data_IF_357901802813
#
_entry.id   IF_357901802813
#
_cell.length_a   1.000
_cell.length_b   1.000
_cell.length_c   1.000
_cell.angle_alpha   90.00
_cell.angle_beta   90.00
_cell.angle_gamma   90.00
#
_symmetry.space_group_name_H-M   'P 1'
#
loop_
_entity.id
_entity.type
_entity.pdbx_description
1 polymer ?
#
# COMPACT_ATOMS: atom_id res chain seq x y z
N UNK A 1 -3.95 17.03 -8.97
CA UNK A 1 -3.55 17.86 -7.83
C UNK A 1 -3.92 19.69 -8.18
N UNK A 2 -4.65 19.73 -8.98
CA UNK A 2 -4.78 21.58 -9.50
C UNK A 2 -3.73 22.25 -9.60
N UNK A 3 -2.70 22.02 -10.37
CA UNK A 3 -1.32 23.01 -10.11
C UNK A 3 -0.62 22.63 -8.89
N UNK A 4 -0.64 22.35 -7.78
CA UNK A 4 0.06 21.95 -6.82
C UNK A 4 1.50 20.77 -7.25
N UNK A 5 2.39 21.17 -6.83
CA UNK A 5 3.73 20.42 -6.84
C UNK A 5 3.92 19.03 -6.42
N UNK A 6 4.34 18.43 -7.18
CA UNK A 6 4.01 17.07 -6.55
C UNK A 6 5.51 16.16 -6.72
N UNK A 7 5.55 14.89 -6.09
CA UNK A 7 6.66 13.91 -6.17
C UNK A 7 5.94 12.40 -6.89
N UNK A 8 6.77 12.01 -7.94
CA UNK A 8 5.65 10.92 -8.37
C UNK A 8 7.03 10.15 -8.44
N UNK A 9 6.64 8.54 -8.15
CA UNK A 9 7.97 7.38 -8.11
C UNK A 9 8.80 7.46 -7.52
N UNK A 10 10.29 6.74 -7.52
CA UNK A 10 11.62 6.75 -7.23
C UNK A 10 12.26 7.82 -7.93
N UNK A 11 13.65 7.86 -7.53
CA UNK A 11 13.80 9.40 -8.27
C UNK A 11 14.78 8.35 -9.57
N UNK A 12 15.50 7.85 -9.66
CA UNK A 12 16.08 6.87 -10.85
C UNK A 12 15.73 6.53 -12.14
N UNK A 13 14.14 6.20 -11.71
CA UNK A 13 13.71 5.76 -12.81
C UNK A 13 11.73 6.21 -12.91
N UNK A 14 11.83 6.79 -12.25
CA UNK A 14 10.32 7.84 -11.88
C UNK A 14 9.59 6.27 -12.11
N UNK A 15 9.52 4.96 -11.80
CA UNK A 15 8.57 4.19 -11.42
C UNK A 15 8.01 3.77 -10.08
N UNK A 16 6.82 3.64 -10.23
CA UNK A 16 5.98 3.79 -8.77
C UNK A 16 5.72 1.95 -8.26
N UNK A 17 5.11 1.66 -6.99
CA UNK A 17 5.20 0.63 -6.27
C UNK A 17 4.24 -0.20 -7.22
N UNK A 18 4.63 -1.60 -7.74
CA UNK A 18 3.70 -2.01 -8.61
C UNK A 18 1.97 -2.45 -8.01
N UNK A 19 1.32 -1.99 -8.69
CA UNK A 19 -0.11 -2.04 -8.49
C UNK A 19 -0.52 -3.72 -8.26
N UNK A 20 -1.73 -4.10 -8.24
CA UNK A 20 -2.03 -5.24 -7.68
C UNK A 20 -3.70 -5.30 -7.26
N UNK A 21 -4.15 -6.61 -7.10
CA UNK A 21 -5.64 -7.13 -6.97
C UNK A 21 -5.85 -7.60 -5.68
N UNK A 22 -6.61 -7.37 -4.76
CA UNK A 22 -6.61 -8.06 -3.30
C UNK A 22 -8.41 -8.39 -3.99
N UNK A 23 -8.40 -9.41 -4.22
CA UNK A 23 -9.75 -10.30 -4.40
C UNK A 23 -9.88 -11.30 -3.52
N UNK A 24 -11.27 -11.32 -3.33
CA UNK A 24 -11.74 -12.34 -2.29
C UNK A 24 -12.19 -14.03 -3.38
N UNK A 25 -12.03 -15.12 -2.11
CA UNK A 25 -12.62 -16.34 -2.99
C UNK A 25 -13.28 -16.54 -1.94
N UNK A 26 -14.75 -16.61 -2.09
CA UNK A 26 -15.72 -16.98 -1.65
C UNK A 26 -16.62 -18.55 -1.57
N UNK A 27 -17.55 -19.13 -0.63
CA UNK A 27 -18.09 -20.56 -1.32
C UNK A 27 -17.53 -21.16 -1.07
N UNK A 28 -16.43 -21.24 -0.25
CA UNK A 28 -15.73 -23.07 0.22
C UNK A 28 -16.15 -23.34 1.38
N UNK A 29 -16.14 -24.73 1.14
CA UNK A 29 -16.82 -25.79 2.43
C UNK A 29 -16.07 -26.35 3.53
N UNK A 30 -16.70 -26.78 4.44
CA UNK A 30 -15.82 -27.21 5.58
C UNK A 30 -14.94 -28.62 5.00
N UNK A 31 -13.96 -28.17 5.69
CA UNK A 31 -12.72 -29.40 5.59
C UNK A 31 -11.84 -29.49 4.13
N UNK A 32 -11.88 -28.25 3.63
CA UNK A 32 -10.98 -27.62 2.65
C UNK A 32 -9.32 -27.89 3.24
N UNK A 33 -9.18 -27.38 4.83
CA UNK A 33 -8.25 -27.44 5.17
C UNK A 33 -7.21 -28.71 4.71
N UNK A 34 -7.66 -29.86 4.55
CA UNK A 34 -7.31 -30.90 4.46
C UNK A 34 -6.62 -31.09 2.61
N UNK A 35 -6.58 -30.15 1.92
CA UNK A 35 -6.17 -30.01 0.64
C UNK A 35 -5.26 -28.80 0.66
N UNK A 36 -4.93 -27.97 1.55
CA UNK A 36 -4.20 -26.88 2.10
C UNK A 36 -3.01 -26.83 1.90
N UNK A 37 -2.16 -28.25 1.92
CA UNK A 37 -1.02 -28.60 1.57
C UNK A 37 -0.83 -28.73 -0.09
N UNK A 38 -1.50 -29.63 -0.76
CA UNK A 38 -1.55 -30.22 -1.89
C UNK A 38 -1.60 -28.78 -2.86
N UNK A 39 -3.14 -27.78 -2.54
CA UNK A 39 -3.54 -26.32 -3.10
C UNK A 39 -1.96 -25.82 -3.42
N UNK A 40 -1.28 -25.46 -2.12
CA UNK A 40 0.06 -24.78 -2.09
C UNK A 40 1.38 -24.91 -3.02
N UNK A 41 1.02 -26.65 -2.93
CA UNK A 41 2.32 -26.91 -3.88
C UNK A 41 2.33 -26.49 -5.38
N UNK A 42 0.64 -26.60 -6.13
CA UNK A 42 0.51 -26.69 -7.45
C UNK A 42 0.42 -25.66 -7.37
N UNK A 43 0.28 -24.36 -6.64
CA UNK A 43 0.03 -23.27 -7.09
C UNK A 43 2.07 -22.50 -7.29
N UNK A 44 2.38 -23.20 -6.57
CA UNK A 44 4.39 -22.98 -6.19
C UNK A 44 4.66 -23.75 -7.13
N UNK A 45 4.43 -24.84 -7.84
CA UNK A 45 4.81 -25.09 -9.47
C UNK A 45 4.45 -24.52 -10.81
N UNK A 46 3.11 -23.95 -10.33
CA UNK A 46 2.84 -22.76 -11.74
C UNK A 46 3.16 -21.94 -11.59
N UNK A 47 3.66 -21.07 -10.38
CA UNK A 47 4.43 -20.26 -10.18
C UNK A 47 6.27 -20.49 -10.62
N UNK A 48 6.71 -21.49 -10.19
CA UNK A 48 7.98 -21.95 -11.06
C UNK A 48 7.98 -22.04 -12.61
N UNK A 49 7.07 -22.91 -13.20
CA UNK A 49 6.54 -23.07 -14.40
C UNK A 49 6.37 -21.14 -15.32
N UNK A 50 6.23 -20.30 -14.40
CA UNK A 50 6.26 -18.78 -14.61
C UNK A 50 4.44 -18.79 -15.48
N UNK A 51 3.83 -19.55 -15.17
CA UNK A 51 2.17 -19.90 -15.54
C UNK A 51 1.14 -18.66 -14.33
N UNK A 52 1.94 -18.63 -13.61
CA UNK A 52 1.45 -17.43 -12.13
C UNK A 52 2.16 -17.21 -11.62
N UNK A 53 1.60 -15.52 -11.53
CA UNK A 53 2.60 -14.48 -11.36
C UNK A 53 2.06 -13.75 -9.70
N UNK A 54 2.45 -14.72 -8.94
CA UNK A 54 2.49 -14.59 -7.56
C UNK A 54 3.44 -14.54 -6.55
N UNK A 55 4.21 -13.59 -5.68
CA UNK A 55 4.86 -13.95 -4.77
C UNK A 55 5.30 -14.65 -3.78
N UNK A 56 4.12 -15.47 -3.02
CA UNK A 56 4.48 -16.74 -2.79
C UNK A 56 2.66 -17.28 -2.90
N UNK A 57 2.45 -18.44 -2.64
CA UNK A 57 1.44 -19.79 -2.49
C UNK A 57 0.48 -19.13 -1.39
N UNK A 58 0.92 -18.65 -0.24
CA UNK A 58 0.37 -18.60 1.10
C UNK A 58 -1.43 -17.99 0.67
N UNK A 59 -2.29 -18.15 -0.17
CA UNK A 59 -3.50 -17.89 -0.24
C UNK A 59 -4.42 -17.31 0.79
N UNK A 60 -4.55 -18.64 2.32
CA UNK A 60 -5.62 -18.72 3.07
C UNK A 60 -5.83 -17.50 3.89
N UNK A 61 -5.38 -16.14 3.55
CA UNK A 61 -5.36 -15.30 4.58
C UNK A 61 -7.02 -15.09 5.21
N UNK A 62 -7.36 -14.89 6.23
CA UNK A 62 -8.94 -14.39 6.19
C UNK A 62 -8.80 -13.32 6.23
N UNK A 63 -9.93 -12.42 5.70
CA UNK A 63 -10.42 -11.11 5.58
C UNK A 63 -10.92 -10.91 7.07
N UNK A 64 -12.00 -9.67 6.80
CA UNK A 64 -12.43 -9.13 7.99
C UNK A 64 -14.42 -9.87 7.97
N UNK A 65 -14.82 -10.92 7.25
CA UNK A 65 -15.82 -11.57 6.73
C UNK A 65 -16.38 -12.53 7.78
N UNK A 66 -16.82 -12.43 8.69
CA UNK A 66 -17.36 -13.35 9.86
C UNK A 66 -18.23 -14.28 9.32
N UNK A 67 -18.07 -15.71 9.59
CA UNK A 67 -19.32 -16.09 9.78
C UNK A 67 -18.94 -16.85 8.07
N UNK A 68 -18.12 -16.98 7.14
CA UNK A 68 -17.92 -17.45 6.10
C UNK A 68 -16.53 -18.07 6.04
N UNK A 69 -16.33 -18.87 5.05
CA UNK A 69 -14.84 -19.75 5.05
C UNK A 69 -14.33 -18.90 3.31
N UNK A 70 -14.25 -17.48 3.43
CA UNK A 70 -13.37 -16.58 2.71
C UNK A 70 -12.08 -16.71 2.48
N UNK A 71 -11.43 -16.36 1.84
CA UNK A 71 -10.08 -16.07 1.67
C UNK A 71 -10.14 -14.41 1.03
N UNK A 72 -9.07 -13.78 1.21
CA UNK A 72 -8.98 -12.69 0.67
C UNK A 72 -7.18 -12.33 0.44
N UNK A 73 -6.69 -13.04 -1.06
CA UNK A 73 -5.46 -12.78 -1.68
C UNK A 73 -5.16 -11.76 -1.98
N UNK A 74 -3.91 -10.92 -1.82
CA UNK A 74 -3.33 -10.22 -1.99
C UNK A 74 -1.78 -10.18 -2.54
N UNK A 75 -1.56 -11.60 -3.53
CA UNK A 75 -0.58 -11.82 -4.09
C UNK A 75 -0.16 -11.39 -5.87
N UNK A 76 -0.95 -10.78 -6.30
CA UNK A 76 -0.73 -10.76 -7.36
C UNK A 76 0.10 -8.69 -8.06
N UNK A 77 0.78 -9.03 -8.79
CA UNK A 77 1.39 -7.86 -9.32
C UNK A 77 1.80 -7.03 -10.78
N UNK A 78 1.58 -5.82 -10.63
CA UNK A 78 1.33 -5.45 -11.97
C UNK A 78 2.60 -4.37 -12.03
N UNK A 79 3.49 -4.20 -13.22
CA UNK A 79 4.42 -3.04 -12.87
C UNK A 79 3.40 -1.93 -14.50
N UNK A 80 3.08 -0.30 -13.85
CA UNK A 80 2.47 0.66 -14.69
C UNK A 80 2.48 1.61 -14.04
N UNK A 81 2.04 2.60 -15.11
CA UNK A 81 1.99 3.70 -14.50
C UNK A 81 0.68 4.11 -13.87
N UNK A 82 0.30 4.36 -13.08
CA UNK A 82 -1.24 5.06 -12.53
C UNK A 82 -1.93 5.96 -13.22
N UNK A 83 -1.67 6.32 -13.80
CA UNK A 83 -1.61 7.87 -14.66
C UNK A 83 -1.78 7.15 -16.07
N UNK A 84 -1.78 6.08 -16.55
CA UNK A 84 -1.63 5.76 -17.88
C UNK A 84 -3.00 5.09 -17.89
N UNK A 85 -4.32 5.22 -18.90
CA UNK A 85 -5.29 4.51 -19.10
C UNK A 85 -5.07 3.02 -19.54
N UNK A 86 -3.88 3.31 -20.44
CA UNK A 86 -3.77 1.56 -20.72
C UNK A 86 -3.00 0.79 -20.03
N UNK A 87 -2.20 1.05 -18.89
CA UNK A 87 -1.43 0.59 -18.12
C UNK A 87 -2.49 0.00 -16.94
N UNK A 88 -3.45 0.92 -16.74
CA UNK A 88 -4.51 0.39 -15.95
C UNK A 88 -5.21 -0.50 -16.29
N UNK A 89 -5.71 -0.36 -17.91
CA UNK A 89 -6.42 -1.93 -18.37
C UNK A 89 -6.08 -2.61 -18.47
N UNK A 90 -4.27 -2.96 -19.06
CA UNK A 90 -3.78 -3.82 -19.02
C UNK A 90 -3.52 -4.60 -18.07
N UNK A 91 -3.15 -3.78 -16.53
CA UNK A 91 -3.21 -4.24 -15.26
C UNK A 91 -4.80 -4.75 -14.49
N UNK A 92 -5.63 -4.46 -14.94
CA UNK A 92 -6.85 -5.04 -14.57
C UNK A 92 -6.82 -6.62 -15.14
N UNK A 93 -7.21 -6.28 -16.89
CA UNK A 93 -6.88 -7.51 -17.36
C UNK A 93 -6.14 -8.60 -16.28
N UNK A 94 -4.56 -8.20 -16.70
CA UNK A 94 -3.86 -9.17 -16.57
C UNK A 94 -4.06 -9.83 -14.53
N UNK A 95 -4.27 -8.90 -14.09
CA UNK A 95 -4.48 -9.49 -12.51
C UNK A 95 -5.83 -10.03 -11.99
N UNK A 96 -6.73 -10.01 -12.80
CA UNK A 96 -7.68 -10.57 -13.03
C UNK A 96 -7.87 -12.21 -13.34
N UNK A 97 -7.13 -12.21 -14.44
CA UNK A 97 -6.93 -13.77 -15.19
C UNK A 97 -5.82 -14.13 -14.18
N UNK A 98 -5.13 -13.72 -13.59
CA UNK A 98 -4.09 -14.55 -12.60
C UNK A 98 -4.99 -14.41 -11.45
N UNK A 99 -5.86 -13.73 -10.80
CA UNK A 99 -6.81 -14.65 -9.98
C UNK A 99 -7.74 -15.63 -9.98
N UNK A 100 -8.16 -15.95 -11.60
CA UNK A 100 -8.95 -16.90 -12.34
C UNK A 100 -8.32 -18.36 -12.07
N UNK A 101 -6.92 -17.83 -12.45
CA UNK A 101 -5.57 -19.35 -12.51
C UNK A 101 -5.76 -19.63 -10.84
N UNK A 102 -5.51 -18.91 -10.38
CA UNK A 102 -5.72 -19.06 -8.71
C UNK A 102 -6.82 -20.19 -8.20
N UNK A 103 -8.17 -19.57 -8.72
CA UNK A 103 -8.93 -20.19 -8.14
C UNK A 103 -9.53 -21.77 -8.94
N UNK A 104 -9.02 -21.50 -10.29
CA UNK A 104 -8.94 -22.93 -11.22
C UNK A 104 -8.03 -23.83 -10.87
N UNK A 105 -6.96 -23.31 -10.11
CA UNK A 105 -6.00 -24.86 -9.31
C UNK A 105 -6.79 -25.11 -8.46
N UNK A 106 -7.41 -24.12 -7.40
CA UNK A 106 -8.27 -24.64 -6.15
C UNK A 106 -9.30 -25.40 -6.56
N UNK A 107 -10.09 -25.29 -7.31
CA UNK A 107 -11.17 -26.06 -8.18
C UNK A 107 -10.51 -27.51 -8.58
N UNK A 108 -9.14 -27.76 -9.12
CA UNK A 108 -9.33 -28.40 -10.06
C UNK A 108 -8.22 -29.66 -8.75
N UNK A 109 -7.70 -29.20 -7.92
CA UNK A 109 -7.13 -29.79 -6.86
C UNK A 109 -8.10 -30.01 -5.67
N UNK A 110 -9.04 -29.41 -5.36
CA UNK A 110 -10.01 -29.96 -4.01
C UNK A 110 -11.59 -29.83 -4.53
N UNK A 111 -12.71 -30.65 -4.54
CA UNK A 111 -13.86 -30.36 -4.04
C UNK A 111 -14.66 -29.50 -3.25
N UNK A 112 -13.85 -29.21 -2.14
CA UNK A 112 -14.49 -28.15 -1.54
C UNK A 112 -14.29 -26.83 -2.11
N UNK A 113 -13.67 -26.27 -3.14
CA UNK A 113 -13.64 -25.49 -3.65
C UNK A 113 -14.64 -25.55 -5.16
N UNK A 114 -15.12 -26.29 -5.98
CA UNK A 114 -16.11 -26.41 -7.01
C UNK A 114 -17.27 -25.22 -7.14
N UNK A 115 -17.90 -24.90 -6.36
CA UNK A 115 -18.82 -24.14 -5.93
C UNK A 115 -18.45 -22.92 -5.25
N UNK A 116 -16.89 -22.43 -5.53
CA UNK A 116 -16.06 -21.44 -5.45
C UNK A 116 -16.50 -20.44 -6.32
N UNK A 117 -16.16 -18.93 -5.81
CA UNK A 117 -16.32 -17.69 -6.74
C UNK A 117 -15.18 -16.76 -6.38
N UNK A 118 -14.89 -15.66 -7.18
CA UNK A 118 -14.26 -14.81 -6.89
C UNK A 118 -15.04 -13.39 -6.95
N UNK A 119 -14.74 -12.61 -5.90
CA UNK A 119 -15.07 -11.24 -5.80
C UNK A 119 -13.91 -10.30 -6.09
N UNK A 120 -14.15 -9.43 -6.71
CA UNK A 120 -13.16 -8.32 -7.29
C UNK A 120 -13.41 -6.97 -6.55
N UNK A 121 -12.59 -6.34 -6.26
CA UNK A 121 -13.09 -4.84 -6.20
C UNK A 121 -12.84 -4.12 -7.90
N UNK A 122 -13.49 -2.72 -7.20
CA UNK A 122 -14.09 -2.51 -9.03
C UNK A 122 -12.95 -1.59 -9.58
N UNK A 123 -11.85 -1.44 -9.08
CA UNK A 123 -10.46 -1.12 -9.74
C UNK A 123 -9.22 -1.77 -9.28
N UNK A 124 -8.14 -1.64 -9.69
CA UNK A 124 -6.73 -2.23 -8.96
C UNK A 124 -6.51 -1.27 -8.59
N UNK A 125 -6.16 -2.04 -7.93
CA UNK A 125 -5.27 -1.81 -6.30
C UNK A 125 -3.83 -0.47 -6.46
N UNK A 126 -3.87 1.01 -6.64
CA UNK A 126 -3.18 1.92 -6.83
C UNK A 126 -2.04 1.79 -5.20
N UNK A 127 -1.01 1.34 -5.57
CA UNK A 127 -0.11 1.58 -4.18
C UNK A 127 0.53 3.14 -3.88
N UNK A 128 1.30 3.21 -5.16
CA UNK A 128 1.99 5.19 -5.04
C UNK A 128 1.43 6.10 -6.50
N UNK A 129 0.93 6.72 -5.83
CA UNK A 129 1.06 8.01 -7.50
C UNK A 129 1.47 8.99 -7.21
N UNK A 130 1.36 10.05 -8.03
CA UNK A 130 1.27 11.76 -7.22
C UNK A 130 1.38 11.87 -6.20
N UNK A 131 1.94 12.37 -5.40
CA UNK A 131 2.20 12.47 -4.03
C UNK A 131 2.37 14.19 -3.69
N UNK A 132 1.71 14.76 -3.13
CA UNK A 132 1.51 16.33 -3.00
C UNK A 132 3.50 16.33 -2.54
N UNK A 133 4.06 17.54 -2.77
CA UNK A 133 5.23 17.97 -1.96
C UNK A 133 4.25 19.27 -1.23
N UNK A 134 4.54 18.53 -0.03
CA UNK A 134 4.36 19.26 0.99
C UNK A 134 5.31 20.04 1.94
N UNK A 135 4.78 20.80 3.25
CA UNK A 135 5.86 21.32 3.91
C UNK A 135 6.93 20.93 4.53
N UNK A 136 6.73 19.38 4.31
CA UNK A 136 7.38 18.34 4.99
C UNK A 136 6.90 17.26 4.10
N UNK A 137 8.22 16.52 3.98
CA UNK A 137 8.06 15.14 3.50
C UNK A 137 8.21 14.07 4.26
N UNK A 138 7.34 12.73 4.65
CA UNK A 138 7.58 11.87 5.75
C UNK A 138 8.66 10.53 4.84
N UNK A 139 9.92 10.52 5.72
CA UNK A 139 10.99 10.13 4.81
C UNK A 139 11.12 8.50 5.95
N UNK A 140 11.75 7.99 5.19
CA UNK A 140 12.24 6.61 5.72
C UNK A 140 13.14 6.55 7.03
N UNK A 141 13.99 7.59 7.20
CA UNK A 141 14.33 8.35 8.86
C UNK A 141 13.27 8.36 10.05
N UNK A 142 12.40 8.85 9.35
CA UNK A 142 11.26 8.92 10.63
C UNK A 142 10.38 7.67 10.82
N UNK A 143 10.25 6.35 10.24
CA UNK A 143 9.69 5.38 10.01
C UNK A 143 11.02 4.70 11.35
N UNK A 144 12.22 4.49 10.07
CA UNK A 144 13.00 3.60 11.10
C UNK A 144 13.65 4.05 12.59
N UNK A 145 13.51 5.44 12.85
CA UNK A 145 13.73 5.72 14.12
C UNK A 145 12.52 5.87 15.23
N UNK A 146 11.49 5.79 14.57
CA UNK A 146 10.32 6.10 14.95
C UNK A 146 9.76 7.36 15.69
N UNK A 147 10.13 8.59 14.87
CA UNK A 147 10.14 9.53 15.15
C UNK A 147 9.12 10.11 15.62
N UNK A 148 8.97 10.45 16.76
CA UNK A 148 7.56 11.28 17.43
C UNK A 148 7.55 13.27 16.93
N UNK A 149 7.03 13.50 15.75
CA UNK A 149 6.66 14.59 15.36
C UNK A 149 6.21 16.13 16.53
N UNK A 150 6.13 17.16 16.54
CA UNK A 150 5.70 17.78 17.49
C UNK A 150 4.82 18.63 17.29
N UNK A 151 4.38 18.42 15.50
CA UNK A 151 2.95 18.60 15.12
C UNK A 151 2.03 17.35 14.49
N UNK A 152 2.93 16.25 14.92
CA UNK A 152 2.29 14.66 14.43
C UNK A 152 0.40 14.84 14.93
N UNK A 153 -0.54 14.26 13.57
CA UNK A 153 -1.39 14.22 13.65
C UNK A 153 -2.11 12.84 13.21
N UNK A 154 -1.52 11.89 13.03
CA UNK A 154 -1.36 10.43 13.21
C UNK A 154 -0.35 9.98 13.43
N UNK A 155 -0.77 8.37 14.21
CA UNK A 155 0.11 7.30 14.14
C UNK A 155 0.43 6.14 13.30
N UNK A 156 1.25 5.62 13.41
CA UNK A 156 1.83 4.51 12.62
C UNK A 156 2.58 3.35 13.13
N UNK A 157 2.74 2.18 13.04
CA UNK A 157 4.19 1.42 13.31
C UNK A 157 3.81 0.76 12.10
N UNK A 158 3.49 0.57 11.23
CA UNK A 158 3.44 0.03 10.24
C UNK A 158 5.21 0.08 8.83
N UNK A 159 5.59 -0.77 8.79
CA UNK A 159 7.39 -0.62 8.13
C UNK A 159 7.11 -0.03 6.90
N UNK A 160 7.78 -0.27 6.51
CA UNK A 160 8.63 -0.26 4.75
C UNK A 160 8.23 -0.88 3.98
N UNK A 161 7.13 -0.75 3.16
CA UNK A 161 6.68 -1.93 2.83
C UNK A 161 6.81 -1.41 0.69
N UNK A 162 7.57 -1.47 0.43
CA UNK A 162 7.88 -1.23 -0.84
C UNK A 162 7.62 -2.39 -1.78
N UNK A 163 6.67 -2.44 -2.49
CA UNK A 163 6.52 -3.42 -3.36
C UNK A 163 7.65 -3.35 -4.86
N UNK A 164 7.62 -3.97 -5.66
CA UNK A 164 8.75 -4.30 -6.89
C UNK A 164 7.95 -3.21 -7.56
N UNK A 165 8.76 -1.94 -8.41
CA UNK A 165 8.73 -1.05 -9.00
C UNK A 165 8.45 -1.98 -10.35
N UNK A 166 8.99 -2.92 -10.40
CA UNK A 166 9.21 -3.54 -11.66
C UNK A 166 8.07 -5.00 -11.98
N UNK A 167 7.18 -4.74 -11.13
CA UNK A 167 6.21 -6.08 -11.02
C UNK A 167 6.55 -7.74 -10.59
N UNK A 168 7.93 -7.61 -10.10
CA UNK A 168 8.44 -8.77 -9.98
C UNK A 168 7.78 -10.00 -9.10
N UNK A 169 7.63 -10.97 -9.20
CA UNK A 169 7.15 -12.26 -8.25
C UNK A 169 7.76 -13.16 -8.02
N UNK A 170 8.53 -13.66 -9.00
CA UNK A 170 9.10 -14.87 -8.98
C UNK A 170 10.51 -14.47 -7.87
N UNK A 171 10.61 -14.97 -6.47
CA UNK A 171 11.32 -15.36 -5.71
C UNK A 171 11.82 -13.17 -5.00
N UNK A 172 10.59 -12.62 -5.83
CA UNK A 172 10.77 -10.73 -5.77
C UNK A 172 9.38 -10.74 -4.67
N UNK A 173 9.14 -10.08 -4.04
CA UNK A 173 8.33 -9.11 -2.74
C UNK A 173 8.28 -7.60 -2.83
N UNK A 174 9.90 -7.57 -2.13
CA UNK A 174 10.11 -6.04 -1.50
C UNK A 174 11.38 -5.75 -2.47
N UNK A 175 11.34 -4.27 -2.51
CA UNK A 175 12.37 -3.52 -3.14
C UNK A 175 13.39 -3.47 -2.05
N UNK A 176 14.71 -3.90 -2.13
CA UNK A 176 15.74 -3.72 -0.99
C UNK A 176 16.75 -3.85 -1.22
N UNK A 177 17.75 -3.86 -0.86
CA UNK A 177 19.48 -3.97 -0.99
C UNK A 177 20.08 -5.40 -1.24
N UNK A 178 19.03 -6.21 -0.62
CA UNK A 178 19.45 -7.64 -0.11
C UNK A 178 18.45 -7.98 -1.52
N UNK A 179 17.59 -7.85 -2.46
CA UNK A 179 16.78 -8.32 -2.95
C UNK A 179 17.17 -9.53 -4.24
N UNK A 180 16.65 -10.77 -4.16
CA UNK A 180 17.56 -11.81 -4.58
C UNK A 180 16.72 -12.10 -6.21
N UNK A 181 16.92 -10.66 -6.76
CA UNK A 181 16.25 -11.12 -8.53
C UNK A 181 17.46 -11.81 -8.99
N UNK A 182 17.18 -12.39 -9.90
CA UNK A 182 17.99 -13.36 -10.96
C UNK A 182 18.02 -11.96 -12.34
N UNK A 183 17.30 -11.51 -12.03
CA UNK A 183 17.19 -10.66 -13.33
C UNK A 183 17.81 -9.22 -13.35
N UNK A 184 18.64 -8.26 -14.22
CA UNK A 184 19.31 -7.30 -14.69
C UNK A 184 17.61 -6.49 -13.69
N UNK A 185 18.50 -5.51 -12.73
CA UNK A 185 17.89 -4.50 -11.88
C UNK A 185 18.83 -3.15 -12.40
N UNK A 186 18.07 -1.84 -12.43
CA UNK A 186 19.15 -0.79 -12.39
C UNK A 186 19.39 -0.31 -10.89
N UNK A 187 18.41 -0.33 -10.07
CA UNK A 187 18.61 -0.57 -8.51
C UNK A 187 19.46 -1.36 -7.73
N UNK A 188 19.63 -2.31 -8.03
CA UNK A 188 20.79 -2.85 -7.64
C UNK A 188 22.33 -3.00 -8.15
N UNK A 189 22.29 -2.59 -9.72
CA UNK A 189 23.33 -2.69 -10.03
C UNK A 189 24.18 -1.09 -10.03
N UNK A 190 22.97 -0.18 -10.33
CA UNK A 190 23.41 1.21 -10.05
C UNK A 190 23.35 1.95 -8.35
N UNK A 191 22.01 2.18 -8.57
CA UNK A 191 21.16 2.60 -7.22
C UNK A 191 21.12 2.09 -5.94
N UNK A 192 22.19 1.16 -5.58
CA UNK A 192 21.86 0.07 -4.48
C UNK A 192 22.05 0.58 -2.83
N UNK A 193 22.59 1.78 -2.70
CA UNK A 193 22.76 2.72 -1.97
C UNK A 193 21.34 3.34 -1.41
N UNK A 194 20.50 3.60 -2.17
CA UNK A 194 19.51 4.16 -2.00
C UNK A 194 17.94 3.38 -1.85
N UNK A 195 18.10 1.57 -1.81
CA UNK A 195 17.14 0.93 -1.43
C UNK A 195 17.49 0.78 0.29
N UNK A 196 16.26 0.43 0.53
CA UNK A 196 16.59 0.04 2.44
C UNK A 196 17.56 -1.09 2.38
N UNK A 197 18.11 -1.17 3.54
CA UNK A 197 18.81 -2.49 4.01
C UNK A 197 18.08 -2.95 5.39
N UNK A 198 17.37 -1.84 6.37
CA UNK A 198 16.39 -2.35 7.24
C UNK A 198 14.77 -1.56 7.04
N UNK A 199 13.78 -2.39 7.36
CA UNK A 199 12.61 -2.14 6.85
C UNK A 199 11.76 -1.48 8.05
N UNK A 200 12.22 -2.06 8.90
CA UNK A 200 10.84 -2.05 10.50
C UNK A 200 11.20 -0.54 11.49
N UNK A 201 10.15 -0.56 11.67
CA UNK A 201 10.22 0.63 12.79
C UNK A 201 10.93 0.03 14.51
N UNK A 202 11.08 0.72 15.38
CA UNK A 202 11.52 -0.04 16.64
C UNK A 202 10.47 -0.63 17.20
N UNK A 203 10.91 -2.18 17.91
CA UNK A 203 9.91 -2.85 18.27
C UNK A 203 9.25 -1.45 19.20
N UNK A 204 7.63 -2.32 19.67
CA UNK A 204 7.06 -1.44 20.36
C UNK A 204 6.88 -0.13 20.56
N UNK A 205 7.24 0.47 19.37
CA UNK A 205 6.72 1.71 19.02
C UNK A 205 6.39 1.97 17.96
N UNK A 206 6.04 3.42 18.00
CA UNK A 206 5.08 4.39 16.54
C UNK A 206 6.32 5.55 15.82
N UNK A 207 6.01 5.57 15.41
CA UNK A 207 5.96 7.51 14.58
C UNK A 207 4.81 7.60 14.25
N UNK A 208 5.01 9.51 14.37
CA UNK A 208 3.93 10.58 13.58
C UNK A 208 4.04 10.80 12.34
N UNK A 209 2.55 11.22 12.03
CA UNK A 209 3.02 12.25 10.65
C UNK A 209 2.41 13.30 11.28
N UNK A 210 3.13 14.29 10.31
CA UNK A 210 3.50 15.87 11.11
C UNK A 210 2.06 16.15 10.37
N UNK A 211 1.58 17.07 10.44
CA UNK A 211 0.65 17.83 9.81
C UNK A 211 0.98 18.87 8.61
N UNK A 212 2.85 19.15 8.80
CA UNK A 212 2.72 19.81 7.47
C UNK A 212 3.43 18.79 6.43
N UNK A 213 3.08 17.12 6.45
CA UNK A 213 3.32 16.70 5.20
C UNK A 213 1.51 16.99 4.36
N UNK A 214 0.72 17.58 5.30
CA UNK A 214 -0.80 17.16 4.27
C UNK A 214 -0.54 18.77 3.80
N UNK A 215 0.35 19.89 4.16
CA UNK A 215 0.31 21.02 3.44
C UNK A 215 0.96 21.35 2.12
N UNK A 216 0.30 21.53 1.28
CA UNK A 216 0.99 22.18 -0.25
C UNK A 216 1.95 23.07 -0.18
N UNK A 217 3.09 23.15 -0.66
CA UNK A 217 4.32 23.92 -0.74
C UNK A 217 4.10 25.41 -1.80
N UNK A 218 2.49 25.26 -2.26
CA UNK A 218 2.29 26.60 -3.15
C UNK A 218 1.05 26.60 -3.77
N UNK A 219 0.20 26.24 -2.59
CA UNK A 219 -1.32 26.57 -3.00
C UNK A 219 -1.39 26.39 -1.26
N UNK A 220 -2.19 27.75 -1.08
CA UNK A 220 -1.91 27.67 0.21
C UNK A 220 -3.71 27.32 1.18
N UNK A 221 -4.68 26.90 0.42
CA UNK A 221 -5.83 26.07 0.90
C UNK A 221 -5.99 24.83 0.41
N UNK A 222 -4.80 24.38 -0.07
CA UNK A 222 -5.02 22.80 -0.81
C UNK A 222 -4.12 21.81 0.69
N UNK A 223 -4.92 20.81 1.35
CA UNK A 223 -4.46 19.67 1.70
C UNK A 223 -4.49 18.43 0.90
N UNK A 224 -3.37 17.73 0.87
CA UNK A 224 -3.39 16.07 0.80
C UNK A 224 -3.33 15.33 1.81
N UNK A 225 -4.16 14.13 1.92
CA UNK A 225 -4.29 12.92 3.10
C UNK A 225 -4.08 12.06 1.93
N UNK A 226 -3.80 10.52 3.22
CA UNK A 226 -3.90 9.17 2.50
C UNK A 226 -2.63 9.14 1.44
N UNK A 227 -3.04 8.54 0.54
CA UNK A 227 -2.38 7.89 -0.81
C UNK A 227 -1.69 9.21 -1.10
N UNK A 228 -2.24 10.50 -1.68
CA UNK A 228 -1.70 11.16 -2.04
C UNK A 228 -0.56 12.40 -1.16
N UNK A 229 -0.80 12.39 0.41
CA UNK A 229 0.30 12.43 1.41
C UNK A 229 1.59 12.64 1.12
N UNK A 230 2.32 14.09 1.43
CA UNK A 230 3.44 14.61 1.12
C UNK A 230 4.54 13.47 2.00
N UNK A 231 5.18 12.62 1.39
CA UNK A 231 6.24 11.43 1.73
C UNK A 231 7.03 11.22 0.39
N UNK A 232 8.36 10.49 0.73
CA UNK A 232 9.09 9.99 -0.13
C UNK A 232 9.11 8.60 -0.79
N UNK A 233 9.56 8.20 -1.64
CA UNK A 233 9.05 6.58 -2.29
C UNK A 233 8.90 5.91 -0.90
N UNK A 234 10.00 5.80 -0.35
CA UNK A 234 10.45 5.21 0.89
C UNK A 234 8.81 5.43 2.49
N UNK A 235 8.74 6.51 2.70
CA UNK A 235 7.96 7.19 3.38
C UNK A 235 6.19 6.49 3.03
N UNK A 236 5.49 6.80 1.93
CA UNK A 236 4.54 6.40 1.44
C UNK A 236 4.53 4.69 1.48
N UNK A 237 5.44 3.93 1.46
CA UNK A 237 5.04 2.64 1.42
C UNK A 237 4.38 2.31 3.16
N UNK A 238 5.17 3.04 3.96
CA UNK A 238 4.80 2.56 5.07
C UNK A 238 3.23 3.13 5.78
N UNK A 239 2.78 4.43 4.88
CA UNK A 239 1.74 5.49 5.57
C UNK A 239 0.73 5.16 4.57
N UNK A 240 0.72 4.42 3.33
CA UNK A 240 -0.38 4.45 2.71
C UNK A 240 -1.04 3.17 2.80
N UNK A 241 -1.62 2.48 4.01
CA UNK A 241 -2.24 1.79 4.58
C UNK A 241 -3.64 2.58 5.30
N UNK A 242 -4.64 1.16 5.54
CA UNK A 242 -5.84 2.23 6.06
C UNK A 242 -5.57 2.91 6.38
N UNK A 243 -4.96 2.40 8.20
CA UNK A 243 -5.22 3.64 9.29
C UNK A 243 -4.69 4.47 9.31
N UNK A 244 -3.24 4.74 9.13
CA UNK A 244 -2.87 6.41 8.32
C UNK A 244 -4.10 6.98 7.33
N UNK A 245 -3.88 6.40 6.55
CA UNK A 245 -5.21 7.03 5.72
C UNK A 245 -6.15 7.86 6.11
N UNK A 246 -7.04 6.86 6.78
CA UNK A 246 -7.86 6.56 7.74
C UNK A 246 -7.96 8.32 8.42
N UNK A 247 -6.69 8.34 9.48
CA UNK A 247 -6.73 8.93 10.17
C UNK A 247 -5.54 10.60 9.88
N UNK A 248 -4.98 10.52 8.81
CA UNK A 248 -4.55 11.69 8.40
C UNK A 248 -5.80 12.47 7.58
N UNK A 249 -6.44 11.82 6.66
CA UNK A 249 -8.37 12.03 6.09
C UNK A 249 -8.98 12.88 7.73
N UNK A 250 -8.98 12.31 8.71
CA UNK A 250 -10.18 12.83 9.73
C UNK A 250 -9.72 14.07 9.95
N UNK A 251 -7.90 14.13 10.16
CA UNK A 251 -6.89 14.94 10.86
C UNK A 251 -7.21 16.60 9.75
N UNK A 252 -7.07 16.47 8.59
CA UNK A 252 -7.49 17.34 7.22
C UNK A 252 -8.72 17.84 6.99
N UNK A 253 -9.96 16.97 7.21
CA UNK A 253 -11.09 17.32 7.49
C UNK A 253 -11.25 18.00 8.68
N UNK A 254 -10.64 18.01 9.33
CA UNK A 254 -11.11 19.14 11.02
C UNK A 254 -9.80 20.02 11.25
N UNK A 255 -8.99 20.13 10.43
CA UNK A 255 -8.26 21.44 9.73
C UNK A 255 -8.53 22.23 8.85
N UNK A 256 -9.62 21.72 7.85
CA UNK A 256 -9.91 22.50 6.93
C UNK A 256 -11.08 23.13 7.97
N UNK A 257 -11.98 22.50 8.66
CA UNK A 257 -13.16 23.04 9.44
C UNK A 257 -12.62 24.11 10.27
N UNK A 258 -11.51 23.54 11.16
CA UNK A 258 -11.20 25.12 11.76
C UNK A 258 -10.39 26.10 11.00
N UNK A 259 -9.51 25.94 9.58
CA UNK A 259 -9.70 27.07 8.71
C UNK A 259 -10.48 28.18 8.86
N UNK A 260 -11.48 27.78 8.16
CA UNK A 260 -12.98 28.27 7.55
C UNK A 260 -13.56 29.16 8.96
N UNK A 261 -13.66 28.26 10.51
CA UNK A 261 -14.38 29.09 11.51
C UNK A 261 -13.27 29.76 11.64
N UNK A 262 -12.24 29.93 11.80
CA UNK A 262 -11.30 31.10 12.56
C UNK A 262 -10.56 32.22 11.50
N UNK A 263 -11.24 31.56 10.53
CA UNK A 263 -10.82 32.78 9.48
C UNK A 263 -9.18 32.78 9.03
N UNK A 264 -8.35 31.64 9.24
CA UNK A 264 -7.38 31.19 9.31
C UNK A 264 -6.56 30.51 7.80
N UNK A 265 -5.30 31.01 7.59
CA UNK A 265 -5.04 29.93 6.59
C UNK A 265 -4.41 28.35 7.21
N UNK A 266 -4.23 27.33 6.39
CA UNK A 266 -4.55 26.22 7.26
C UNK A 266 -2.98 26.09 7.62
N UNK A 267 -1.91 26.89 7.29
CA UNK A 267 -0.21 26.83 7.93
C UNK A 267 -0.54 27.40 9.14
N UNK A 268 -1.73 28.50 10.27
CA UNK A 268 -1.43 29.05 10.83
C UNK A 268 -2.76 28.54 11.79
N UNK A 269 -3.25 27.44 11.49
CA UNK A 269 -4.13 26.88 12.44
C UNK A 269 -3.32 26.36 13.85
N UNK A 270 -4.40 26.50 14.77
CA UNK A 270 -3.49 25.83 16.60
C UNK A 270 -3.61 24.66 16.45
N UNK A 271 -2.22 23.96 16.21
CA UNK A 271 -2.15 22.29 15.85
C UNK A 271 -2.67 21.78 17.33
N UNK A 272 -2.65 22.07 18.82
CA UNK A 272 -2.99 21.92 19.80
C UNK A 272 -4.31 21.26 19.63
N UNK A 273 -4.80 22.67 19.20
CA UNK A 273 -6.71 22.58 19.22
C UNK A 273 -7.03 21.40 17.69
N UNK A 274 -6.18 21.35 16.69
CA UNK A 274 -6.70 20.42 16.06
C UNK A 274 -6.57 19.12 16.82
N UNK A 275 -5.04 18.73 17.41
CA UNK A 275 -5.38 17.44 18.26
C UNK A 275 -6.27 17.13 19.53
N UNK A 276 -6.51 18.24 20.42
CA UNK A 276 -7.93 18.18 20.82
C UNK A 276 -9.11 17.78 20.40
N UNK A 277 -9.47 18.11 19.31
CA UNK A 277 -10.75 17.71 17.78
C UNK A 277 -10.74 16.08 17.44
N UNK A 278 -8.92 15.79 17.32
CA UNK A 278 -9.02 13.87 16.96
C UNK A 278 -9.51 13.80 17.98
N UNK A 279 -8.71 13.85 19.12
CA UNK A 279 -9.29 12.92 20.64
C UNK A 279 -10.41 12.93 20.80
N UNK A 280 -11.06 13.72 20.61
CA UNK A 280 -12.62 13.89 21.04
C UNK A 280 -13.48 13.49 20.22
N UNK A 281 -12.98 12.68 18.59
CA UNK A 281 -13.34 11.75 17.72
C UNK A 281 -13.08 10.36 18.18
N UNK A 282 -12.22 9.86 19.09
CA UNK A 282 -11.15 8.64 19.28
C UNK A 282 -10.55 8.11 18.79
N UNK A 283 -9.50 9.40 18.16
CA UNK A 283 -8.42 9.83 17.20
C UNK A 283 -7.23 9.67 18.10
N UNK A 284 -6.01 8.86 17.98
CA UNK A 284 -4.76 8.69 18.43
C UNK A 284 -3.89 9.47 17.96
N UNK A 285 -3.45 11.14 18.76
CA UNK A 285 -2.41 11.66 18.09
C UNK A 285 -1.44 12.26 19.08
#
# INVERSE_FOLDING_TARGET
>A
LSGGKYYFGRRPDRKVQSMGNMFRISNICEGWEKDKEKIMEMLEEERRKGNLSIYNSRIFNKGSCHGTIDFTPNMTRFSGNPLSVKDLTEGEIFLREQAYRILNICKEVSEYFKNAYISFPAQIGIRESRRLKGLYSLNENDILKGIKHPDGIAKSAYWIDIHCPLGRTKNVHLCKSDCPTDKPCIMLEKYRHLLPTYLYPPNDDYYTIPYRCLLSVNIQNLLACGRCVSATHKGISAIRVMAPCMATGQAAGIAASLSVKERKKLTEIDIERLKRRIRKQGGDV
#
